data_IF_209551562671
#
_entry.id   IF_209551562671
#
_cell.length_a   1.000
_cell.length_b   1.000
_cell.length_c   1.000
_cell.angle_alpha   90.00
_cell.angle_beta   90.00
_cell.angle_gamma   90.00
#
_symmetry.space_group_name_H-M   'P 1'
#
loop_
_entity.id
_entity.type
_entity.pdbx_description
1 polymer ?
#
# COMPACT_ATOMS: atom_id res chain seq x y z
N UNK A 1 -14.64 3.55 -8.90
CA UNK A 1 -14.95 2.69 -7.60
C UNK A 1 -14.16 3.13 -6.74
N UNK A 2 -12.50 3.03 -6.07
CA UNK A 2 -12.68 3.19 -4.99
C UNK A 2 -12.64 4.12 -4.14
N UNK A 3 -12.49 5.89 -4.86
CA UNK A 3 -13.70 6.73 -4.21
C UNK A 3 -14.73 6.59 -3.59
N UNK A 4 -15.69 6.14 -4.32
CA UNK A 4 -17.11 5.50 -3.94
C UNK A 4 -17.19 4.85 -2.72
N UNK A 5 -16.14 3.88 -2.69
CA UNK A 5 -15.95 2.99 -1.71
C UNK A 5 -14.91 3.29 -0.51
N UNK A 6 -15.07 5.15 -0.58
CA UNK A 6 -14.61 5.32 0.83
C UNK A 6 -12.58 5.68 0.16
N UNK A 7 -12.35 5.36 -0.68
CA UNK A 7 -10.46 5.36 -0.66
C UNK A 7 -10.66 6.60 -1.24
N UNK A 8 -10.23 7.87 -0.51
CA UNK A 8 -9.88 9.14 -0.88
C UNK A 8 -8.59 9.16 -0.56
N UNK A 9 -8.17 10.07 -1.49
CA UNK A 9 -6.48 10.45 -1.39
C UNK A 9 -5.99 11.41 -0.60
N UNK A 10 -7.36 12.88 -0.03
CA UNK A 10 -7.39 13.86 0.76
C UNK A 10 -8.62 14.28 0.92
N UNK A 11 -8.48 15.10 1.99
CA UNK A 11 -9.68 15.37 3.01
C UNK A 11 -9.35 14.61 4.69
N UNK A 12 -10.57 14.34 4.67
CA UNK A 12 -10.30 13.58 6.41
C UNK A 12 -9.37 12.44 6.54
N UNK A 13 -9.77 11.55 5.90
CA UNK A 13 -8.76 10.54 5.07
C UNK A 13 -7.30 10.73 5.26
N UNK A 14 -6.46 11.61 4.65
CA UNK A 14 -5.56 12.08 4.75
C UNK A 14 -4.90 12.80 5.99
N UNK A 15 -6.05 13.54 6.37
CA UNK A 15 -5.46 14.61 7.56
C UNK A 15 -5.28 13.47 8.78
N UNK A 16 -6.08 12.19 8.71
CA UNK A 16 -6.22 11.31 9.91
C UNK A 16 -4.96 11.04 10.02
N UNK A 17 -4.30 10.89 9.34
CA UNK A 17 -3.08 9.78 9.22
C UNK A 17 -1.56 10.35 8.26
N UNK A 18 -2.02 11.50 7.92
CA UNK A 18 -0.67 11.99 7.54
C UNK A 18 -0.47 13.77 7.63
N UNK A 19 -1.21 14.34 8.41
CA UNK A 19 -1.15 15.42 9.17
C UNK A 19 0.24 16.20 9.54
N UNK A 20 1.36 15.45 10.01
CA UNK A 20 2.16 15.38 10.41
C UNK A 20 3.73 15.39 8.96
N UNK A 21 3.34 14.85 8.27
CA UNK A 21 3.99 15.21 6.57
C UNK A 21 3.35 15.85 5.85
N UNK A 22 2.22 16.67 6.04
CA UNK A 22 1.87 18.03 5.57
C UNK A 22 2.19 18.82 6.21
N UNK A 23 2.61 18.93 7.20
CA UNK A 23 2.99 20.31 8.66
C UNK A 23 4.65 20.08 7.80
N UNK A 24 5.14 18.74 7.38
CA UNK A 24 6.71 19.01 7.62
C UNK A 24 7.10 19.46 5.91
N UNK A 25 6.43 18.72 4.68
CA UNK A 25 6.56 18.71 3.48
C UNK A 25 5.46 19.28 2.87
N UNK A 26 4.42 19.98 3.15
CA UNK A 26 3.45 20.84 2.15
C UNK A 26 2.46 20.23 1.52
N UNK A 27 2.63 18.83 1.33
CA UNK A 27 1.73 17.91 -0.07
C UNK A 27 0.40 18.12 1.13
N UNK A 28 -0.88 18.00 0.49
CA UNK A 28 -2.41 17.51 0.81
C UNK A 28 -3.01 16.38 0.76
N UNK A 29 -2.05 15.30 0.09
CA UNK A 29 -2.75 14.59 -0.68
C UNK A 29 -1.70 13.15 -0.56
N UNK A 30 -2.37 11.74 -0.72
CA UNK A 30 -1.82 11.25 -0.55
C UNK A 30 -0.89 10.67 -2.45
N UNK A 31 -1.12 11.06 -3.04
CA UNK A 31 -0.37 10.92 -4.48
C UNK A 31 0.63 11.45 -4.44
N UNK A 32 0.68 13.14 -4.20
CA UNK A 32 2.05 13.70 -4.04
C UNK A 32 2.45 13.24 -2.65
N UNK A 33 2.32 12.83 -1.68
CA UNK A 33 3.16 12.34 -0.62
C UNK A 33 3.86 11.13 -1.15
N UNK A 34 3.50 10.58 -1.95
CA UNK A 34 3.65 8.69 -2.55
C UNK A 34 5.38 9.21 -3.55
N UNK A 35 5.00 10.51 -4.10
CA UNK A 35 6.03 10.86 -5.02
C UNK A 35 6.95 11.90 -4.45
N UNK A 36 6.69 12.60 -3.13
CA UNK A 36 7.75 13.33 -2.57
C UNK A 36 9.40 13.00 -2.78
N UNK A 37 10.09 13.45 -2.36
CA UNK A 37 11.76 12.71 -2.74
C UNK A 37 11.99 12.92 -1.30
N UNK A 38 11.94 12.00 -0.98
CA UNK A 38 11.74 12.10 0.96
C UNK A 38 13.85 11.49 0.95
N UNK A 39 14.19 12.50 1.74
CA UNK A 39 16.03 12.37 2.46
C UNK A 39 16.43 10.90 2.74
N UNK A 40 15.61 9.89 3.33
CA UNK A 40 16.05 8.97 3.65
C UNK A 40 14.83 7.92 3.50
N UNK A 41 15.31 6.57 3.43
CA UNK A 41 14.70 5.53 3.53
C UNK A 41 14.36 5.01 4.59
N UNK A 42 13.84 5.68 6.14
CA UNK A 42 13.82 5.50 7.24
C UNK A 42 11.94 6.42 7.15
N UNK A 43 12.15 7.85 6.41
CA UNK A 43 11.28 8.40 5.93
C UNK A 43 10.55 8.14 5.16
N UNK A 44 11.01 7.44 4.02
CA UNK A 44 10.04 7.01 2.71
C UNK A 44 9.27 5.80 3.09
N UNK A 45 9.78 4.98 4.18
CA UNK A 45 8.98 3.94 4.16
C UNK A 45 8.16 4.31 5.44
N UNK A 46 8.21 5.74 6.24
CA UNK A 46 7.23 6.24 7.36
C UNK A 46 6.30 6.69 7.33
N UNK A 47 6.21 6.76 5.40
CA UNK A 47 5.33 7.87 4.91
C UNK A 47 4.42 6.12 4.38
N UNK A 48 5.27 5.74 3.42
CA UNK A 48 4.67 4.29 2.79
C UNK A 48 4.00 3.16 3.49
N UNK A 49 4.68 2.76 4.78
CA UNK A 49 4.39 1.94 5.33
C UNK A 49 2.43 2.40 5.78
N UNK A 50 2.12 3.57 6.07
CA UNK A 50 0.73 4.39 6.68
C UNK A 50 0.00 4.03 5.04
N UNK A 51 0.27 4.64 3.73
CA UNK A 51 -0.27 4.04 2.76
C UNK A 51 -0.63 2.83 2.54
N UNK A 52 0.45 1.83 2.59
CA UNK A 52 0.11 0.86 1.83
C UNK A 52 -0.96 0.05 3.16
N UNK A 53 -0.72 0.43 4.43
CA UNK A 53 -1.39 -0.08 5.53
C UNK A 53 -3.33 0.44 5.67
N UNK A 54 -3.41 1.08 5.29
CA UNK A 54 -4.71 2.18 4.96
C UNK A 54 -5.53 1.63 3.36
N UNK A 55 -4.46 1.68 2.91
CA UNK A 55 -5.56 1.32 1.65
C UNK A 55 -5.38 -0.40 0.82
N UNK A 56 -4.36 -1.50 1.90
CA UNK A 56 -4.47 -2.33 1.56
C UNK A 56 -4.69 -3.52 2.38
N UNK A 57 -4.50 -3.27 3.61
CA UNK A 57 -4.70 -3.95 4.90
C UNK A 57 -5.51 -3.65 5.69
N UNK A 58 -6.30 -2.34 6.00
CA UNK A 58 -7.29 -2.09 6.87
C UNK A 58 -8.38 -2.24 6.31
N UNK A 59 -9.47 -2.37 7.01
CA UNK A 59 -10.97 -2.73 6.20
C UNK A 59 -11.31 -2.11 5.13
N UNK A 60 -12.04 -2.68 3.85
CA UNK A 60 -12.37 -2.16 3.43
C UNK A 60 -13.35 -1.00 3.69
N UNK A 61 -14.09 0.56 3.94
CA UNK A 61 -14.61 1.38 4.16
C UNK A 61 -16.39 1.21 3.50
N UNK A 62 -16.27 0.34 2.50
CA UNK A 62 -17.53 0.52 2.23
C UNK A 62 -17.64 -1.09 1.67
N UNK A 63 -18.97 -1.83 1.66
CA UNK A 63 -19.62 -3.00 0.81
C UNK A 63 -19.82 -2.91 -0.31
N UNK A 64 -19.62 -1.97 -1.07
CA UNK A 64 -19.30 -1.45 -2.58
C UNK A 64 -18.86 -2.44 -3.80
N UNK A 65 -17.52 -2.96 -2.93
CA UNK A 65 -17.13 -4.53 -4.14
C UNK A 65 -18.11 -5.74 -3.84
N UNK A 66 -18.70 -5.67 -2.77
CA UNK A 66 -19.35 -7.06 -2.32
C UNK A 66 -20.48 -6.71 -2.89
N UNK A 67 -21.41 -5.88 -2.94
CA UNK A 67 -22.40 -5.27 -4.36
C UNK A 67 -22.54 -5.84 -5.40
N UNK A 68 -21.18 -4.96 -5.94
CA UNK A 68 -20.85 -5.56 -7.45
C UNK A 68 -20.54 -6.52 -7.60
N UNK A 69 -19.77 -7.55 -6.72
CA UNK A 69 -19.61 -9.22 -7.08
C UNK A 69 -21.10 -9.79 -7.23
N UNK A 70 -22.07 -9.35 -5.98
CA UNK A 70 -23.24 -10.28 -6.33
C UNK A 70 -23.64 -9.86 -7.35
N UNK A 71 -23.81 -8.43 -8.22
CA UNK A 71 -24.05 -8.50 -9.63
C UNK A 71 -23.81 -9.25 -10.50
N UNK A 72 -23.08 -9.86 -10.46
CA UNK A 72 -21.87 -10.14 -11.85
C UNK A 72 -21.81 -11.47 -11.34
N UNK A 73 -21.64 -12.01 -10.64
CA UNK A 73 -21.03 -13.41 -10.02
C UNK A 73 -21.66 -14.55 -10.76
N UNK A 74 -22.76 -14.62 -11.52
CA UNK A 74 -23.50 -15.19 -12.24
C UNK A 74 -23.51 -15.23 -13.66
N UNK A 75 -22.95 -14.34 -13.68
CA UNK A 75 -22.39 -13.97 -15.45
C UNK A 75 -21.06 -13.98 -16.36
N UNK A 76 -20.92 -14.37 -17.01
CA UNK A 76 -19.81 -14.19 -18.02
C UNK A 76 -18.75 -13.05 -17.78
N UNK A 77 -18.44 -12.42 -16.92
CA UNK A 77 -17.68 -11.03 -16.45
C UNK A 77 -15.95 -11.44 -16.69
N UNK A 78 -15.64 -10.41 -16.28
CA UNK A 78 -14.03 -10.12 -16.34
C UNK A 78 -13.60 -9.02 -15.78
N UNK A 79 -12.69 -8.42 -14.90
CA UNK A 79 -12.05 -7.34 -14.54
C UNK A 79 -10.89 -6.86 -14.61
N UNK A 80 -10.66 -6.08 -15.63
CA UNK A 80 -9.97 -5.11 -15.88
C UNK A 80 -9.38 -4.04 -14.87
N UNK A 81 -8.34 -3.89 -13.90
CA UNK A 81 -8.43 -2.92 -13.19
C UNK A 81 -7.03 -2.30 -13.20
N UNK A 82 -6.50 -1.26 -12.85
CA UNK A 82 -5.40 -0.15 -12.47
C UNK A 82 -5.13 -0.02 -11.03
N UNK A 83 -6.26 -0.47 -10.43
CA UNK A 83 -6.14 -0.68 -8.81
C UNK A 83 -5.21 -1.28 -8.27
N UNK A 84 -4.30 -0.82 -7.31
CA UNK A 84 -3.34 -1.46 -6.29
C UNK A 84 -3.58 -2.33 -4.77
N UNK A 85 -5.12 -1.82 -4.70
CA UNK A 85 -5.70 -2.15 -3.43
C UNK A 85 -6.04 -3.40 -2.85
N UNK A 86 -5.99 -4.25 -3.81
CA UNK A 86 -6.87 -5.53 -4.27
C UNK A 86 -8.04 -5.37 -3.69
N UNK A 87 -8.78 -4.38 -3.73
CA UNK A 87 -10.24 -4.89 -3.21
C UNK A 87 -11.14 -5.96 -3.93
N UNK A 88 -11.08 -5.86 -5.16
CA UNK A 88 -11.41 -7.01 -6.12
C UNK A 88 -11.08 -8.58 -5.23
N UNK A 89 -10.44 -8.53 -5.31
CA UNK A 89 -9.63 -10.13 -4.96
C UNK A 89 -10.12 -10.22 -3.12
N UNK A 90 -9.93 -9.01 -2.43
CA UNK A 90 -10.53 -9.13 -0.79
C UNK A 90 -12.05 -9.47 -0.51
N UNK A 91 -12.24 -8.54 -2.02
CA UNK A 91 -13.90 -8.81 -1.85
C UNK A 91 -14.41 -10.17 -2.66
N UNK A 92 -13.45 -11.16 -2.91
CA UNK A 92 -14.59 -12.50 -3.10
C UNK A 92 -13.92 -12.62 -5.06
N UNK A 93 -14.04 -12.01 -5.89
CA UNK A 93 -13.56 -11.89 -7.14
C UNK A 93 -12.75 -13.34 -7.77
N UNK A 94 -13.23 -13.87 -8.61
CA UNK A 94 -12.09 -15.44 -8.85
C UNK A 94 -10.89 -14.49 -9.52
N UNK A 95 -10.26 -14.59 -9.23
CA UNK A 95 -8.18 -14.11 -9.55
C UNK A 95 -8.46 -14.67 -11.44
N UNK A 96 -8.86 -15.88 -11.76
CA UNK A 96 -8.52 -16.04 -12.85
C UNK A 96 -9.95 -15.13 -13.67
N UNK A 97 -10.59 -14.39 -13.33
CA UNK A 97 -11.40 -13.39 -14.01
C UNK A 97 -10.71 -11.95 -13.57
N UNK A 98 -9.60 -11.76 -13.42
CA UNK A 98 -9.08 -10.74 -13.23
C UNK A 98 -7.58 -10.34 -13.02
N UNK A 99 -7.67 -9.23 -13.94
CA UNK A 99 -6.25 -9.02 -14.42
C UNK A 99 -6.28 -6.98 -13.66
N UNK A 100 -5.34 -6.99 -13.38
CA UNK A 100 -4.48 -5.77 -12.42
C UNK A 100 -2.92 -5.64 -13.10
N UNK A 101 -2.72 -4.07 -13.49
CA UNK A 101 -1.85 -3.80 -14.56
C UNK A 101 -0.83 -2.94 -13.70
N UNK A 102 -1.53 -2.16 -12.71
CA UNK A 102 -0.31 -1.00 -12.01
C UNK A 102 0.43 -1.60 -10.70
N UNK A 103 0.28 -3.06 -10.45
CA UNK A 103 1.49 -3.55 -9.12
C UNK A 103 0.52 -3.88 -8.20
N UNK A 104 0.41 -3.92 -6.68
CA UNK A 104 0.28 -4.64 -5.43
C UNK A 104 1.17 -3.46 -4.23
N UNK A 105 0.45 -2.73 -4.04
CA UNK A 105 0.37 -2.37 -2.41
C UNK A 105 1.37 -3.14 -1.63
N UNK A 106 0.99 -4.97 -1.39
CA UNK A 106 0.62 -5.82 -0.86
C UNK A 106 2.56 -6.54 -0.96
N UNK A 107 2.87 -5.61 -2.45
CA UNK A 107 4.21 -6.62 -2.48
C UNK A 107 5.48 -5.45 -2.46
N UNK A 108 6.30 -5.95 -2.43
CA UNK A 108 7.88 -4.98 -2.06
C UNK A 108 8.58 -5.95 -3.88
N UNK A 109 9.71 -4.80 -3.98
CA UNK A 109 10.60 -5.07 -5.33
C UNK A 109 11.91 -4.55 -5.20
N UNK A 110 12.62 -5.09 -5.74
CA UNK A 110 13.60 -4.62 -5.85
C UNK A 110 13.93 -3.34 -6.58
N UNK A 111 14.13 -1.91 -5.34
CA UNK A 111 14.51 -0.56 -6.05
C UNK A 111 15.48 -0.67 -7.93
N UNK A 112 15.65 -1.52 -8.22
CA UNK A 112 16.77 -1.71 -9.08
C UNK A 112 16.85 -2.84 -10.01
N UNK A 113 15.80 -3.71 -10.03
CA UNK A 113 15.97 -5.02 -10.38
C UNK A 113 16.94 -5.19 -11.62
N UNK A 114 17.91 -6.57 -11.08
CA UNK A 114 18.67 -6.25 -12.32
C UNK A 114 18.46 -7.78 -12.62
N UNK A 115 18.95 -8.83 -13.80
CA UNK A 115 19.56 -9.93 -13.82
C UNK A 115 19.31 -11.06 -12.43
N UNK A 116 20.53 -10.54 -11.51
CA UNK A 116 19.85 -11.28 -10.43
C UNK A 116 18.68 -11.48 -9.57
N UNK A 117 18.17 -10.28 -9.25
CA UNK A 117 16.72 -10.00 -9.05
C UNK A 117 15.29 -11.43 -9.47
N UNK A 118 15.70 -11.79 -10.68
CA UNK A 118 15.00 -12.59 -10.97
C UNK A 118 13.68 -12.11 -11.35
N UNK A 119 13.26 -10.70 -11.54
CA UNK A 119 12.33 -10.21 -11.89
C UNK A 119 11.43 -10.97 -10.50
N UNK A 120 11.34 -10.76 -9.23
CA UNK A 120 10.52 -11.26 -7.91
C UNK A 120 10.05 -10.26 -7.16
N UNK A 121 8.73 -10.48 -7.25
CA UNK A 121 7.58 -9.75 -6.06
C UNK A 121 7.71 -10.96 -4.60
N UNK A 122 7.74 -9.37 -3.62
CA UNK A 122 7.80 -10.43 -2.00
C UNK A 122 6.97 -9.58 -1.26
N UNK A 123 6.07 -10.92 -0.52
CA UNK A 123 4.89 -10.32 0.60
C UNK A 123 5.77 -9.24 1.37
N UNK A 124 4.50 -7.96 1.82
CA UNK A 124 5.03 -7.19 2.49
C UNK A 124 4.41 -6.61 4.04
N UNK A 125 3.33 -7.84 4.24
CA UNK A 125 2.41 -7.45 5.20
C UNK A 125 3.14 -7.66 6.52
N UNK A 126 4.24 -8.35 7.08
CA UNK A 126 4.96 -8.44 7.98
C UNK A 126 5.55 -7.19 8.79
N UNK A 127 6.56 -7.03 7.49
CA UNK A 127 7.08 -5.78 7.33
C UNK A 127 6.87 -4.43 7.66
N UNK A 128 5.68 -3.98 6.71
CA UNK A 128 4.56 -3.29 6.71
C UNK A 128 3.98 -2.70 8.27
N UNK A 129 3.34 -4.36 8.59
CA UNK A 129 2.98 -4.71 10.13
C UNK A 129 3.85 -4.05 11.44
N UNK A 130 5.00 -4.21 11.21
CA UNK A 130 6.53 -3.54 12.29
C UNK A 130 6.30 -2.03 12.14
N UNK A 131 6.64 -1.87 10.72
CA UNK A 131 7.08 -0.52 10.74
C UNK A 131 5.99 0.02 11.46
N UNK A 132 4.26 -0.22 11.00
CA UNK A 132 3.40 0.63 11.44
C UNK A 132 3.39 0.95 13.22
N UNK A 133 3.37 -0.49 13.93
CA UNK A 133 3.43 -0.53 15.12
C UNK A 133 5.03 0.09 15.78
N UNK A 134 6.20 0.32 15.23
CA UNK A 134 7.24 0.85 14.94
C UNK A 134 6.83 2.65 15.19
N UNK A 135 5.70 3.30 14.45
CA UNK A 135 5.94 4.36 14.28
C UNK A 135 4.89 4.86 15.48
N UNK A 136 4.57 3.91 16.59
CA UNK A 136 3.70 4.56 17.41
C UNK A 136 1.97 4.44 17.63
N UNK A 137 1.44 3.26 16.53
CA UNK A 137 0.41 2.95 15.67
C UNK A 137 -0.06 2.04 16.45
N UNK A 138 -1.28 1.43 16.90
CA UNK A 138 -2.09 0.60 16.97
C UNK A 138 -2.92 -0.22 16.04
N UNK A 139 -2.88 -1.43 16.06
CA UNK A 139 -4.06 -2.06 15.17
C UNK A 139 -4.80 -3.09 15.40
N UNK A 140 -5.95 -2.53 15.46
CA UNK A 140 -7.44 -3.75 15.95
C UNK A 140 -7.39 -4.81 15.37
N UNK A 141 -8.39 -5.65 15.64
CA UNK A 141 -8.13 -7.03 15.97
C UNK A 141 -9.00 -7.12 13.86
N UNK A 142 -9.65 -6.25 13.44
CA UNK A 142 -10.07 -6.19 12.69
C UNK A 142 -9.11 -5.61 11.06
N UNK A 143 -7.95 -5.42 11.73
CA UNK A 143 -7.14 -4.87 11.41
C UNK A 143 -7.06 -2.85 10.80
N UNK A 144 -7.98 -2.05 11.59
CA UNK A 144 -8.54 -0.76 11.94
C UNK A 144 -6.96 -0.44 12.26
N UNK A 145 -6.50 1.17 11.78
CA UNK A 145 -5.11 1.72 12.26
C UNK A 145 -5.79 2.91 13.08
N UNK A 146 -5.27 2.82 14.52
CA UNK A 146 -5.80 3.62 15.55
C UNK A 146 -4.73 4.31 15.79
N UNK A 147 -4.80 6.25 15.45
CA UNK A 147 -4.03 6.74 16.26
C UNK A 147 -4.27 6.95 17.18
N UNK A 148 -2.87 6.84 18.20
CA UNK A 148 -3.33 7.04 20.01
C UNK A 148 -3.12 8.47 19.98
N UNK A 149 -4.09 8.79 20.67
CA UNK A 149 -4.29 9.92 21.58
C UNK A 149 -3.48 11.00 22.18
N UNK A 150 -2.04 9.92 23.18
CA UNK A 150 -1.34 10.30 24.07
C UNK A 150 0.03 10.41 23.46
N UNK A 151 0.59 9.53 22.23
CA UNK A 151 1.58 9.05 22.30
C UNK A 151 1.37 9.74 20.17
N UNK A 152 3.12 10.71 20.59
CA UNK A 152 3.17 11.40 19.04
C UNK A 152 3.58 10.39 18.10
N UNK A 153 2.95 9.75 17.04
CA UNK A 153 3.16 8.70 15.82
C UNK A 153 4.82 9.56 15.60
N UNK A 154 5.46 8.86 15.07
CA UNK A 154 7.04 8.91 14.52
C UNK A 154 6.40 8.68 12.75
N UNK A 155 7.35 9.80 12.11
CA UNK A 155 7.78 10.31 10.68
C UNK A 155 8.71 9.01 9.99
N UNK A 156 9.37 8.30 10.91
CA UNK A 156 10.17 7.54 10.06
C UNK A 156 10.20 6.45 10.95
N UNK A 157 10.40 4.68 9.88
CA UNK A 157 10.90 3.40 10.69
C UNK A 157 12.12 3.69 11.52
N UNK A 158 12.74 2.38 11.97
CA UNK A 158 14.35 1.98 12.31
C UNK A 158 14.37 1.68 11.37
N UNK A 159 16.29 1.74 11.12
CA UNK A 159 16.40 1.32 9.83
C UNK A 159 16.95 -0.44 9.45
N UNK A 160 16.94 -0.75 10.49
CA UNK A 160 16.87 -2.55 10.13
C UNK A 160 14.96 -3.02 10.22
N UNK A 161 14.19 -2.45 9.76
CA UNK A 161 13.17 -2.15 9.47
C UNK A 161 13.46 -1.87 7.75
N UNK A 162 14.16 -1.17 7.08
CA UNK A 162 14.11 -0.75 5.84
C UNK A 162 14.45 -1.80 4.64
N UNK A 163 13.78 -2.36 4.06
CA UNK A 163 13.92 -4.11 3.47
C UNK A 163 14.91 -3.63 2.39
N UNK A 164 15.29 -4.86 2.35
CA UNK A 164 16.26 -4.96 0.93
C UNK A 164 16.28 -6.65 0.48
N UNK A 165 16.74 -6.20 -0.79
CA UNK A 165 16.39 -7.37 -1.62
C UNK A 165 17.22 -8.66 -1.07
N UNK A 166 16.67 -9.99 -1.21
CA UNK A 166 16.80 -11.11 -0.81
C UNK A 166 18.06 -11.61 -2.37
N UNK A 167 17.93 -11.31 -3.50
CA UNK A 167 18.25 -11.58 -4.51
C UNK A 167 19.38 -10.96 -4.96
N UNK A 168 19.46 -9.97 -4.43
CA UNK A 168 20.17 -8.73 -5.32
C UNK A 168 21.15 -7.73 -3.82
N UNK A 169 20.64 -7.87 -2.71
CA UNK A 169 21.00 -7.01 -1.63
C UNK A 169 20.95 -5.53 -2.02
N UNK A 170 19.86 -5.01 -2.81
CA UNK A 170 19.47 -3.74 -3.09
C UNK A 170 18.45 -3.65 -2.15
N UNK A 171 18.47 -2.13 -2.23
CA UNK A 171 16.75 -1.70 -0.96
C UNK A 171 15.70 -1.83 -2.21
N UNK A 172 14.83 -2.47 -1.16
CA UNK A 172 13.47 -2.65 -1.66
C UNK A 172 12.22 -0.88 -2.22
N UNK A 173 12.03 -1.04 -2.76
CA UNK A 173 10.86 0.17 -2.76
C UNK A 173 9.08 -1.41 -3.13
N UNK A 174 7.71 -0.23 -3.10
CA UNK A 174 6.88 -0.53 -3.48
C UNK A 174 6.59 -1.31 -5.18
N UNK A 175 5.85 -2.44 -4.88
CA UNK A 175 5.58 -3.10 -6.73
C UNK A 175 4.46 -2.04 -7.02
N UNK A 176 4.97 -0.72 -7.59
CA UNK A 176 4.14 0.26 -8.31
C UNK A 176 4.98 0.50 -9.35
N UNK A 177 3.46 0.56 -10.52
CA UNK A 177 3.92 0.93 -12.04
C UNK A 177 4.45 2.23 -12.29
N UNK A 178 5.51 2.71 -11.88
CA UNK A 178 5.91 4.10 -12.16
C UNK A 178 6.80 4.60 -12.94
N UNK A 179 7.53 3.42 -13.22
CA UNK A 179 8.49 3.81 -14.71
C UNK A 179 9.38 2.49 -14.93
N UNK A 180 10.40 2.20 -15.47
CA UNK A 180 10.57 1.24 -16.74
C UNK A 180 11.45 -0.07 -14.93
N UNK A 181 11.50 0.27 -13.90
CA UNK A 181 11.74 -0.77 -13.14
C UNK A 181 10.82 -1.94 -12.50
N UNK A 182 9.93 -1.65 -12.64
CA UNK A 182 8.49 -2.17 -12.08
C UNK A 182 8.73 -3.62 -12.52
N UNK A 183 8.27 -4.56 -11.65
CA UNK A 183 8.11 -6.16 -11.55
C UNK A 183 6.52 -6.06 -11.95
N UNK A 184 6.66 -7.28 -12.55
CA UNK A 184 5.44 -8.08 -13.03
C UNK A 184 5.15 -9.28 -12.33
N UNK A 185 4.22 -9.13 -11.38
CA UNK A 185 3.56 -10.42 -10.48
C UNK A 185 2.89 -11.04 -11.50
N UNK A 186 4.01 -12.29 -11.13
CA UNK A 186 3.00 -13.91 -12.12
C UNK A 186 1.89 -14.32 -11.49
N UNK A 187 1.80 -13.73 -9.94
CA UNK A 187 0.78 -14.46 -9.12
C UNK A 187 0.56 -15.31 -8.26
#
# INVERSE_FOLDING_TARGET
LSTAAGYTYSGERFEKYFADFERKYGFRDMYSGGFYPYQTMEEFWGYWCRNIWINRYAPIPSDLYGRLLALVKDKDYFVLTTNVDHCFQRSGFDKKRLFYTQGDYGLFQSSSPGKEAKNRTYDNYEVIRRMILSEGYQIEKNGELIVPKDTKVRMTVPSDLVPVCPDDGKLMTTNLRCDDSFVEDEG
#
